data_IF_300368386487
#
_entry.id   IF_300368386487
#
_cell.length_a   1.000
_cell.length_b   1.000
_cell.length_c   1.000
_cell.angle_alpha   90.00
_cell.angle_beta   90.00
_cell.angle_gamma   90.00
#
_symmetry.space_group_name_H-M   'P 1'
#
loop_
_entity.id
_entity.type
_entity.pdbx_description
1 polymer ?
#
# COMPACT_ATOMS: atom_id res chain seq x y z
N UNK A 1 -10.99 -13.16 -14.92
CA UNK A 1 -10.81 -11.98 -14.91
C UNK A 1 -11.52 -11.62 -13.48
N UNK A 2 -11.23 -10.64 -12.81
CA UNK A 2 -11.99 -10.48 -11.54
C UNK A 2 -12.67 -8.88 -11.77
N UNK A 3 -14.06 -8.91 -12.03
CA UNK A 3 -14.84 -7.73 -11.82
C UNK A 3 -15.23 -7.11 -10.09
N UNK A 4 -15.00 -5.50 -10.31
CA UNK A 4 -15.50 -4.82 -8.90
C UNK A 4 -17.09 -4.20 -9.65
N UNK A 5 -17.99 -4.33 -8.84
CA UNK A 5 -18.53 -3.19 -8.44
C UNK A 5 -19.04 -2.80 -7.17
N UNK A 6 -18.72 -1.21 -7.42
CA UNK A 6 -18.27 0.14 -6.17
C UNK A 6 -19.56 0.37 -6.25
N UNK A 7 -20.15 0.81 -5.20
CA UNK A 7 -21.48 1.91 -4.94
C UNK A 7 -21.01 3.10 -4.96
N UNK A 8 -19.57 3.58 -4.99
CA UNK A 8 -18.79 4.65 -4.73
C UNK A 8 -17.36 4.48 -4.90
N UNK A 9 -17.01 5.63 -5.85
CA UNK A 9 -15.26 5.29 -6.77
C UNK A 9 -14.31 5.87 -5.68
N UNK A 10 -14.42 4.86 -4.47
CA UNK A 10 -13.15 4.79 -3.24
C UNK A 10 -12.58 3.51 -3.79
N UNK A 11 -11.10 3.67 -3.35
CA UNK A 11 -9.90 2.61 -2.89
C UNK A 11 -10.24 1.47 -3.54
N UNK A 12 -10.70 2.10 -4.85
CA UNK A 12 -10.45 1.10 -6.25
C UNK A 12 -9.45 0.99 -6.41
N UNK A 13 -8.24 1.38 -6.41
CA UNK A 13 -6.66 0.83 -6.46
C UNK A 13 -6.25 -0.11 -5.40
N UNK A 14 -6.38 0.15 -3.97
CA UNK A 14 -6.21 -0.78 -2.83
C UNK A 14 -6.94 -2.23 -3.33
N UNK A 15 -8.06 -2.15 -3.75
CA UNK A 15 -9.04 -3.41 -3.91
C UNK A 15 -8.27 -4.24 -4.77
N UNK A 16 -8.60 -4.04 -5.82
CA UNK A 16 -7.73 -4.47 -7.09
C UNK A 16 -6.19 -5.27 -6.85
N UNK A 17 -5.71 -4.46 -6.04
CA UNK A 17 -4.17 -5.00 -5.55
C UNK A 17 -4.40 -5.65 -4.36
N UNK A 18 -5.67 -5.82 -3.26
CA UNK A 18 -5.48 -7.13 -2.60
C UNK A 18 -6.08 -8.04 -3.40
N UNK A 19 -7.12 -8.16 -4.43
CA UNK A 19 -7.32 -9.33 -5.30
C UNK A 19 -6.66 -9.96 -5.87
N UNK A 20 -5.66 -8.82 -6.39
CA UNK A 20 -4.68 -9.68 -7.20
C UNK A 20 -3.57 -10.37 -6.71
N UNK A 21 -3.12 -10.06 -5.36
CA UNK A 21 -2.88 -10.79 -3.99
C UNK A 21 -2.95 -12.35 -3.79
N UNK A 22 -4.35 -12.18 -4.17
CA UNK A 22 -5.00 -13.39 -3.45
C UNK A 22 -5.11 -14.63 -5.00
N UNK A 23 -5.13 -13.45 -5.98
CA UNK A 23 -5.43 -14.55 -7.20
C UNK A 23 -4.30 -13.55 -8.15
N UNK A 24 -2.66 -14.41 -7.88
CA UNK A 24 -1.91 -13.74 -8.85
C UNK A 24 -1.85 -14.14 -10.58
N UNK A 25 -1.65 -13.22 -11.57
CA UNK A 25 -1.86 -12.84 -12.53
C UNK A 25 -3.38 -12.87 -13.68
N UNK A 26 -4.58 -12.93 -12.41
CA UNK A 26 -5.73 -12.37 -12.96
C UNK A 26 -5.76 -11.29 -12.92
N UNK A 27 -6.69 -10.75 -14.01
CA UNK A 27 -6.60 -9.19 -14.64
C UNK A 27 -7.88 -8.69 -13.81
N UNK A 28 -7.86 -7.54 -13.15
CA UNK A 28 -9.12 -6.55 -12.27
C UNK A 28 -9.71 -5.72 -13.53
N UNK A 29 -11.10 -5.72 -13.15
CA UNK A 29 -11.77 -4.19 -13.69
C UNK A 29 -12.88 -3.73 -12.92
N UNK A 30 -12.36 -2.51 -12.84
CA UNK A 30 -13.82 -1.68 -11.82
C UNK A 30 -15.08 -1.59 -12.83
N UNK A 31 -16.69 -1.67 -12.14
CA UNK A 31 -17.50 -1.19 -12.82
C UNK A 31 -17.51 -1.18 -14.61
N UNK A 32 -17.16 -2.54 -14.84
CA UNK A 32 -17.32 -3.35 -15.87
C UNK A 32 -18.15 -4.46 -16.34
N UNK A 33 -17.67 -5.53 -17.17
CA UNK A 33 -18.04 -6.53 -17.28
C UNK A 33 -17.73 -7.33 -16.03
N UNK A 34 -19.13 -8.06 -15.77
CA UNK A 34 -18.88 -8.93 -15.06
C UNK A 34 -18.00 -10.44 -15.21
N UNK A 35 -16.69 -10.41 -14.26
CA UNK A 35 -15.59 -11.42 -14.17
C UNK A 35 -16.18 -12.49 -13.78
N UNK A 36 -15.55 -13.58 -13.77
CA UNK A 36 -15.66 -14.86 -13.53
C UNK A 36 -15.27 -15.14 -12.38
N UNK A 37 -15.00 -14.08 -11.25
CA UNK A 37 -15.07 -13.56 -10.21
C UNK A 37 -15.41 -12.68 -9.92
N UNK A 38 -17.00 -12.35 -9.29
CA UNK A 38 -17.33 -10.68 -9.00
C UNK A 38 -17.15 -10.55 -7.49
N UNK A 39 -16.75 -9.01 -7.53
CA UNK A 39 -16.66 -8.77 -6.25
C UNK A 39 -17.71 -7.36 -6.01
N UNK A 40 -18.49 -7.23 -5.13
CA UNK A 40 -19.65 -6.35 -5.31
C UNK A 40 -19.62 -6.06 -3.47
N UNK A 41 -19.14 -4.18 -3.88
CA UNK A 41 -18.87 -3.40 -2.76
C UNK A 41 -19.99 -2.58 -2.42
N UNK A 42 -20.13 -2.57 -1.31
CA UNK A 42 -21.70 -1.34 -1.45
C UNK A 42 -21.36 -0.61 0.54
N UNK A 43 -21.31 0.76 -0.47
CA UNK A 43 -20.91 1.60 0.94
C UNK A 43 -21.31 2.38 1.56
N UNK A 44 -22.57 1.80 2.45
CA UNK A 44 -23.45 2.37 2.80
C UNK A 44 -23.04 3.48 4.15
N UNK A 45 -24.67 4.47 4.71
CA UNK A 45 -23.89 5.36 5.80
C UNK A 45 -23.63 4.94 7.18
N UNK A 46 -24.15 3.33 7.25
CA UNK A 46 -24.01 2.88 8.29
C UNK A 46 -23.46 1.39 8.62
N UNK A 47 -23.59 0.91 7.67
CA UNK A 47 -22.69 -0.43 7.07
C UNK A 47 -22.60 -0.51 5.70
N UNK A 48 -21.31 -1.24 6.00
CA UNK A 48 -20.52 -1.66 4.58
C UNK A 48 -20.50 -3.16 4.17
N UNK A 49 -21.18 -3.24 3.38
CA UNK A 49 -21.09 -4.89 2.99
C UNK A 49 -20.68 -5.15 1.48
N UNK A 50 -19.60 -6.20 1.19
CA UNK A 50 -19.03 -6.79 0.42
C UNK A 50 -19.59 -8.48 0.03
N UNK A 51 -19.93 -8.81 -1.11
CA UNK A 51 -20.59 -9.54 -1.79
C UNK A 51 -19.22 -10.23 -2.22
N UNK A 52 -18.82 -11.29 -2.54
CA UNK A 52 -18.09 -12.24 -3.37
C UNK A 52 -18.55 -13.35 -4.28
N UNK A 53 -19.12 -13.22 -6.00
CA UNK A 53 -19.91 -14.36 -6.53
C UNK A 53 -19.40 -14.70 -7.63
N UNK A 54 -19.42 -16.03 -7.93
CA UNK A 54 -19.22 -16.74 -9.00
C UNK A 54 -20.32 -17.83 -9.53
N UNK A 55 -20.34 -18.49 -10.51
CA UNK A 55 -21.54 -19.31 -11.08
C UNK A 55 -21.90 -20.36 -10.16
N UNK A 56 -20.75 -20.51 -9.27
CA UNK A 56 -21.48 -21.91 -8.51
C UNK A 56 -21.55 -21.17 -6.88
N UNK A 57 -21.42 -20.18 -6.48
CA UNK A 57 -22.17 -19.56 -5.82
C UNK A 57 -21.54 -18.13 -5.01
N UNK A 58 -22.46 -17.48 -3.49
CA UNK A 58 -21.64 -16.27 -3.71
C UNK A 58 -21.36 -16.26 -2.00
N UNK A 59 -20.48 -15.72 -1.68
CA UNK A 59 -20.51 -15.20 0.16
C UNK A 59 -20.92 -13.56 0.29
N UNK A 60 -20.96 -13.44 1.35
CA UNK A 60 -21.24 -12.09 1.68
C UNK A 60 -20.93 -11.52 3.31
N UNK A 61 -20.54 -10.59 3.60
CA UNK A 61 -20.17 -10.45 5.01
C UNK A 61 -20.29 -8.38 4.61
N UNK A 62 -20.62 -8.31 5.99
CA UNK A 62 -21.10 -6.45 6.21
C UNK A 62 -20.20 -6.04 7.81
N UNK A 63 -19.87 -5.05 7.68
CA UNK A 63 -19.46 -4.32 9.27
C UNK A 63 -20.25 -3.17 9.00
N UNK A 64 -20.74 -2.49 10.07
CA UNK A 64 -21.02 -1.40 10.86
C UNK A 64 -19.92 -0.55 10.83
N UNK A 65 -20.25 0.71 10.40
CA UNK A 65 -19.09 2.05 10.07
C UNK A 65 -19.50 2.52 11.63
N UNK A 66 -18.99 2.07 12.62
CA UNK A 66 -19.17 3.25 13.67
C UNK A 66 -18.04 4.03 14.43
N UNK A 67 -19.05 5.53 14.14
CA UNK A 67 -18.37 6.59 14.07
C UNK A 67 -18.96 8.31 14.40
N UNK A 68 -18.93 8.79 15.15
CA UNK A 68 -20.04 9.74 14.90
C UNK A 68 -19.83 11.02 14.17
N UNK A 69 -19.25 10.47 12.96
CA UNK A 69 -19.02 11.33 11.90
C UNK A 69 -19.41 10.99 10.39
N UNK A 70 -20.01 12.00 9.92
CA UNK A 70 -20.64 12.02 8.45
C UNK A 70 -19.76 12.03 7.66
N UNK A 71 -18.63 10.92 7.35
CA UNK A 71 -17.17 11.23 6.73
C UNK A 71 -18.11 11.17 4.98
N UNK A 72 -18.43 11.24 5.05
CA UNK A 72 -19.88 11.66 3.32
C UNK A 72 -20.11 13.01 3.47
N UNK A 73 -20.12 13.71 4.86
CA UNK A 73 -20.86 15.00 4.76
C UNK A 73 -19.69 16.27 4.38
N UNK A 74 -18.68 15.76 4.98
CA UNK A 74 -17.09 16.69 4.81
C UNK A 74 -17.12 17.19 3.41
N UNK A 75 -17.41 18.37 2.96
CA UNK A 75 -16.78 18.72 1.71
C UNK A 75 -15.61 18.29 1.35
N UNK A 76 -15.52 17.98 0.51
CA UNK A 76 -14.09 17.86 -0.58
C UNK A 76 -13.21 16.88 -0.20
N UNK A 77 -13.06 16.46 1.15
CA UNK A 77 -11.75 15.36 1.47
C UNK A 77 -12.06 14.67 2.53
N UNK A 78 -12.20 13.60 2.75
CA UNK A 78 -11.95 12.79 4.82
C UNK A 78 -11.15 13.23 5.16
N UNK A 79 -11.23 13.44 6.19
CA UNK A 79 -10.44 13.67 7.27
C UNK A 79 -9.02 12.11 7.36
N UNK A 80 -7.81 12.41 7.39
CA UNK A 80 -6.45 11.47 6.93
C UNK A 80 -6.97 10.67 8.31
N UNK A 81 -7.05 10.92 9.55
CA UNK A 81 -7.69 9.23 10.44
C UNK A 81 -8.62 8.43 9.98
N UNK A 82 -9.74 9.09 9.22
CA UNK A 82 -11.17 8.55 9.32
C UNK A 82 -11.29 7.36 8.05
N UNK A 83 -10.65 8.47 6.97
CA UNK A 83 -10.56 7.76 4.92
C UNK A 83 -9.49 6.62 5.63
N UNK A 84 -8.27 6.84 6.92
CA UNK A 84 -7.54 5.50 6.97
C UNK A 84 -8.98 3.95 7.45
N UNK A 85 -9.54 4.80 8.53
CA UNK A 85 -10.13 3.92 9.34
C UNK A 85 -11.28 2.78 8.71
N UNK A 86 -12.14 3.68 7.81
CA UNK A 86 -12.90 3.38 7.11
C UNK A 86 -12.51 2.24 5.68
N UNK A 87 -11.10 2.69 5.07
CA UNK A 87 -10.34 2.08 4.12
C UNK A 87 -10.49 0.32 4.78
N UNK A 88 -10.05 0.76 6.12
CA UNK A 88 -9.23 -0.84 7.01
C UNK A 88 -10.34 -1.30 7.12
N UNK A 89 -11.69 -1.11 7.18
CA UNK A 89 -12.70 -1.54 7.38
C UNK A 89 -12.81 -2.49 5.99
N UNK A 90 -13.24 -1.69 4.67
CA UNK A 90 -13.42 -2.47 3.83
C UNK A 90 -12.30 -3.39 3.26
N UNK A 91 -11.56 -2.99 3.23
CA UNK A 91 -10.18 -4.17 2.63
C UNK A 91 -10.36 -5.32 3.98
N UNK A 92 -10.21 -5.06 4.98
CA UNK A 92 -10.72 -6.25 5.93
C UNK A 92 -12.15 -7.28 5.29
N UNK A 93 -13.45 -6.62 5.30
CA UNK A 93 -14.31 -7.40 4.51
C UNK A 93 -14.10 -8.52 3.27
N UNK A 94 -13.32 -7.50 2.17
CA UNK A 94 -13.17 -8.23 1.47
C UNK A 94 -11.87 -9.17 1.63
N UNK A 95 -10.68 -9.32 2.18
CA UNK A 95 -9.70 -10.02 3.17
C UNK A 95 -10.50 -11.55 3.29
N UNK A 96 -11.73 -11.04 4.73
CA UNK A 96 -12.02 -12.45 5.12
C UNK A 96 -12.99 -12.66 4.38
N UNK A 97 -13.66 -12.12 3.28
CA UNK A 97 -14.71 -12.98 2.39
C UNK A 97 -13.89 -13.98 1.18
N UNK A 98 -13.16 -12.93 0.81
CA UNK A 98 -11.93 -13.63 -0.21
C UNK A 98 -11.24 -15.08 0.50
N UNK A 99 -10.94 -14.66 1.36
CA UNK A 99 -10.40 -16.16 2.71
C UNK A 99 -10.66 -17.25 2.70
N UNK A 100 -12.79 -17.06 3.02
CA UNK A 100 -13.02 -17.03 3.61
C UNK A 100 -14.04 -18.32 2.37
N UNK A 101 -14.11 -17.91 1.18
CA UNK A 101 -14.50 -18.21 0.04
C UNK A 101 -14.49 -19.57 -0.09
N UNK A 102 -15.33 -20.73 -0.56
CA UNK A 102 -15.15 -21.72 -0.55
C UNK A 102 -14.14 -21.98 -2.14
N UNK A 103 -12.93 -23.10 -1.81
CA UNK A 103 -12.47 -23.22 -2.93
C UNK A 103 -13.14 -23.94 -4.26
N UNK A 104 -13.92 -24.61 -4.11
CA UNK A 104 -15.11 -25.70 -4.85
C UNK A 104 -16.16 -24.82 -5.86
N UNK A 105 -15.70 -23.55 -5.20
CA UNK A 105 -16.83 -22.19 -5.91
C UNK A 105 -15.93 -21.40 -6.86
N UNK A 106 -14.55 -21.53 -6.42
CA UNK A 106 -13.51 -20.80 -7.49
C UNK A 106 -13.46 -21.01 -8.92
N UNK A 107 -13.49 -20.49 -9.62
CA UNK A 107 -13.61 -20.11 -11.08
C UNK A 107 -12.53 -21.05 -11.51
N UNK A 108 -12.80 -21.96 -12.70
CA UNK A 108 -11.20 -22.98 -13.10
C UNK A 108 -10.05 -21.69 -13.95
N UNK A 109 -8.94 -22.54 -12.42
CA UNK A 109 -7.52 -21.77 -13.35
C UNK A 109 -8.03 -20.14 -12.00
N UNK A 110 -8.32 -20.46 -11.09
CA UNK A 110 -8.19 -19.54 -9.53
C UNK A 110 -7.47 -20.23 -9.21
N UNK A 111 -6.47 -20.16 -8.86
CA UNK A 111 -5.73 -20.35 -7.17
C UNK A 111 -5.90 -19.32 -6.07
N UNK A 112 -6.01 -19.47 -5.25
CA UNK A 112 -5.83 -18.85 -4.08
C UNK A 112 -4.85 -18.82 -3.18
N UNK A 113 -4.06 -17.27 -2.88
CA UNK A 113 -2.95 -17.55 -2.19
C UNK A 113 -3.55 -16.76 -1.13
N UNK A 114 -3.09 -17.31 -0.18
CA UNK A 114 -3.11 -16.15 1.23
C UNK A 114 -2.42 -14.99 1.70
N UNK A 115 -2.83 -13.94 1.49
CA UNK A 115 -1.50 -12.62 1.22
C UNK A 115 -0.92 -12.64 2.60
N UNK A 116 -0.11 -13.12 3.18
CA UNK A 116 0.92 -12.99 4.39
C UNK A 116 0.91 -11.77 4.90
N UNK A 117 1.10 -10.44 4.02
CA UNK A 117 0.70 -8.94 5.03
C UNK A 117 -0.71 -8.55 4.87
N UNK A 118 -1.36 -9.44 5.08
CA UNK A 118 -3.07 -9.52 5.15
C UNK A 118 -3.42 -8.21 4.13
N UNK A 119 -4.24 -6.90 4.89
CA UNK A 119 -4.67 -6.12 3.80
C UNK A 119 -3.64 -4.94 3.33
N UNK A 120 -2.28 -4.91 3.80
CA UNK A 120 -0.86 -4.02 3.63
C UNK A 120 -0.46 -4.47 2.30
N UNK A 121 -1.25 -3.58 0.80
CA UNK A 121 -0.65 -3.86 -0.14
C UNK A 121 0.42 -3.11 -0.50
N UNK A 122 0.79 -2.01 0.07
CA UNK A 122 1.76 -0.92 -0.01
C UNK A 122 3.05 -1.79 -0.22
N UNK A 123 4.06 -1.16 -1.02
CA UNK A 123 5.52 -1.59 -1.60
C UNK A 123 6.41 -1.80 0.11
N UNK A 124 6.18 -0.87 0.97
CA UNK A 124 6.80 -0.65 2.54
C UNK A 124 5.65 -0.74 3.42
N UNK A 125 5.66 -2.54 3.88
CA UNK A 125 4.34 -2.80 4.93
C UNK A 125 5.17 -2.24 6.40
N UNK A 126 6.48 -2.15 6.49
CA UNK A 126 7.10 -1.28 7.73
C UNK A 126 6.72 -0.35 8.28
N UNK A 127 6.29 0.47 7.21
CA UNK A 127 5.92 1.68 7.76
C UNK A 127 4.69 2.13 8.90
N UNK A 128 3.82 1.40 8.42
CA UNK A 128 2.81 1.23 9.54
C UNK A 128 2.98 1.12 10.51
N UNK A 129 3.68 -0.05 11.04
CA UNK A 129 4.05 -0.31 12.37
C UNK A 129 5.11 0.72 12.89
N UNK A 130 6.07 0.64 12.37
CA UNK A 130 6.71 2.17 12.60
C UNK A 130 6.24 3.65 13.05
N UNK A 131 5.53 4.04 12.43
CA UNK A 131 4.67 4.90 12.45
C UNK A 131 3.97 4.96 14.20
N UNK A 132 3.03 3.81 14.21
CA UNK A 132 2.78 3.14 15.89
C UNK A 132 3.96 3.25 16.31
N UNK A 133 4.93 2.83 16.38
CA UNK A 133 6.15 2.74 17.48
C UNK A 133 6.61 3.73 17.93
N UNK A 134 6.84 4.83 16.91
CA UNK A 134 7.31 6.20 17.06
C UNK A 134 6.34 7.45 17.39
N UNK A 135 4.47 6.80 17.75
CA UNK A 135 3.56 7.12 18.69
C UNK A 135 3.35 6.72 20.21
N UNK A 136 4.98 6.00 20.01
CA UNK A 136 4.42 5.31 21.48
C UNK A 136 4.26 4.21 21.92
N UNK A 137 3.35 3.23 20.69
CA UNK A 137 2.90 1.93 21.44
C UNK A 137 3.77 1.06 21.49
N UNK A 138 3.48 0.28 22.44
CA UNK A 138 3.87 -0.88 22.78
C UNK A 138 4.31 -2.50 21.61
N UNK A 139 4.89 -2.68 21.44
CA UNK A 139 5.36 -3.81 20.18
C UNK A 139 3.99 -4.86 20.72
N UNK A 140 3.67 -5.19 21.60
CA UNK A 140 2.73 -6.32 21.22
C UNK A 140 1.51 -5.60 21.08
N UNK A 141 1.12 -3.94 21.39
CA UNK A 141 0.19 -3.52 20.71
C UNK A 141 0.47 -3.30 19.15
N UNK A 142 1.40 -3.22 18.82
CA UNK A 142 1.34 -2.88 17.55
C UNK A 142 1.20 -4.32 16.65
N UNK A 143 1.58 -5.66 17.12
CA UNK A 143 1.61 -6.81 16.95
C UNK A 143 0.14 -7.26 16.35
N UNK A 144 -0.47 -7.25 17.79
CA UNK A 144 -1.96 -7.38 17.62
C UNK A 144 -3.11 -6.42 16.83
N UNK A 145 -2.60 -5.32 16.95
CA UNK A 145 -3.14 -4.00 15.42
C UNK A 145 -2.76 -4.99 14.13
N UNK A 146 -1.59 -5.04 13.64
CA UNK A 146 -1.51 -5.83 12.51
C UNK A 146 -2.28 -6.87 12.35
N UNK A 147 -2.49 -7.99 13.35
CA UNK A 147 -3.21 -8.98 12.48
C UNK A 147 -4.90 -9.18 13.05
N UNK A 148 -5.04 -8.46 13.93
CA UNK A 148 -6.36 -8.03 13.86
C UNK A 148 -7.47 -6.98 13.01
N UNK A 149 -6.28 -5.71 12.37
CA UNK A 149 -7.07 -4.76 11.73
C UNK A 149 -6.55 -5.30 10.12
N UNK A 150 -5.15 -5.16 10.40
CA UNK A 150 -4.82 -5.81 9.00
C UNK A 150 -4.33 -7.03 8.32
N UNK A 151 -4.90 -7.73 9.05
CA UNK A 151 -5.26 -9.69 8.98
C UNK A 151 -3.55 -10.32 8.19
N UNK A 152 -2.26 -9.28 8.96
CA UNK A 152 -1.14 -10.05 8.72
C UNK A 152 -1.11 -11.44 9.30
N UNK A 153 -0.36 -12.04 8.63
CA UNK A 153 0.13 -13.22 9.27
C UNK A 153 0.88 -13.05 10.64
N UNK A 154 1.26 -14.01 11.79
CA UNK A 154 1.57 -13.72 12.89
C UNK A 154 3.31 -13.74 12.68
N UNK A 155 3.63 -14.42 11.87
CA UNK A 155 5.33 -14.44 11.91
C UNK A 155 5.30 -13.04 10.95
N UNK A 156 4.81 -12.07 10.18
CA UNK A 156 5.14 -11.05 9.63
C UNK A 156 4.20 -9.82 10.18
N UNK A 157 3.70 -10.07 11.16
CA UNK A 157 3.57 -9.32 12.16
C UNK A 157 4.57 -8.96 12.84
N UNK A 158 5.23 -10.01 13.53
CA UNK A 158 6.56 -10.03 14.58
C UNK A 158 7.46 -9.31 13.45
N UNK A 159 7.79 -9.79 12.59
CA UNK A 159 9.12 -9.78 11.51
C UNK A 159 8.79 -8.16 11.26
N UNK A 160 7.56 -7.68 10.96
CA UNK A 160 7.48 -6.10 10.60
C UNK A 160 7.82 -5.30 11.78
N UNK A 161 6.88 -5.42 12.91
CA UNK A 161 7.27 -4.27 14.09
C UNK A 161 8.86 -4.40 14.60
N UNK A 162 9.54 -5.81 14.51
CA UNK A 162 10.53 -6.08 14.96
C UNK A 162 11.91 -4.94 14.06
N UNK A 163 11.70 -5.08 12.37
CA UNK A 163 12.21 -4.06 11.52
C UNK A 163 12.36 -2.73 11.81
N UNK A 164 10.28 -2.30 12.31
CA UNK A 164 9.84 -0.96 12.30
C UNK A 164 10.82 -0.56 13.79
N UNK A 165 10.95 -1.67 14.68
CA UNK A 165 11.51 -0.56 16.11
C UNK A 165 13.06 -0.32 15.64
N UNK A 166 13.72 -1.02 14.62
CA UNK A 166 15.23 -1.10 14.25
C UNK A 166 15.49 0.14 13.24
N UNK A 167 14.48 0.20 12.58
CA UNK A 167 14.24 1.67 11.30
C UNK A 167 14.25 2.83 12.71
N UNK A 168 12.97 2.82 13.32
CA UNK A 168 13.09 3.65 14.70
C UNK A 168 14.17 4.56 15.44
N UNK A 169 14.80 2.94 16.09
CA UNK A 169 15.78 3.44 16.56
C UNK A 169 16.91 3.93 15.91
N UNK A 170 17.49 3.86 14.13
CA UNK A 170 18.16 4.29 14.00
C UNK A 170 17.92 6.34 12.92
N UNK A 171 16.52 6.01 12.98
CA UNK A 171 15.96 7.31 12.68
C UNK A 171 15.91 7.99 13.54
N UNK A 172 16.18 7.82 15.16
CA UNK A 172 16.69 9.11 16.02
C UNK A 172 18.09 9.17 16.03
N UNK A 173 18.51 7.95 16.17
CA UNK A 173 20.04 8.50 16.43
C UNK A 173 20.68 9.97 15.30
N UNK A 174 19.67 9.82 14.07
CA UNK A 174 20.13 10.73 12.62
C UNK A 174 19.70 11.72 12.81
N UNK A 175 18.92 12.27 14.06
CA UNK A 175 18.12 13.67 14.06
C UNK A 175 17.41 14.06 12.94
N UNK A 176 16.29 13.14 12.43
CA UNK A 176 16.06 13.36 11.06
C UNK A 176 14.82 13.87 11.09
N UNK A 177 13.87 14.54 11.63
CA UNK A 177 12.94 15.28 12.36
C UNK A 177 13.77 16.76 11.55
N UNK A 178 14.74 16.96 12.30
CA UNK A 178 15.82 18.14 11.78
C UNK A 178 16.15 18.75 10.74
N UNK A 179 16.77 17.56 9.90
CA UNK A 179 17.94 16.89 9.10
C UNK A 179 16.68 16.76 7.81
N UNK A 180 18.08 16.45 6.64
CA UNK A 180 17.08 16.15 5.47
C UNK A 180 18.26 15.19 4.88
N UNK A 181 17.77 14.29 4.05
CA UNK A 181 18.54 13.46 3.11
C UNK A 181 18.77 13.86 1.53
N UNK A 182 19.80 13.59 1.13
CA UNK A 182 20.22 14.05 -0.63
C UNK A 182 20.28 13.02 -1.30
N UNK A 183 19.80 12.59 -1.87
CA UNK A 183 19.63 11.67 -2.82
C UNK A 183 20.11 11.53 -3.95
N UNK A 184 21.12 11.58 -4.88
CA UNK A 184 22.08 11.91 -5.80
C UNK A 184 21.64 10.11 -6.51
N UNK A 185 21.04 10.75 -7.63
CA UNK A 185 20.97 9.38 -8.82
C UNK A 185 21.79 9.79 -10.19
N UNK A 186 22.93 9.08 -10.40
CA UNK A 186 23.23 9.06 -11.78
C UNK A 186 22.80 7.85 -12.47
N UNK A 187 22.14 7.96 -13.61
CA UNK A 187 21.06 7.83 -14.67
C UNK A 187 22.17 7.00 -15.49
N UNK A 188 23.50 7.61 -15.98
CA UNK A 188 23.91 6.98 -17.48
C UNK A 188 24.46 5.20 -16.43
N UNK A 189 24.37 4.29 -17.07
CA UNK A 189 24.82 2.97 -17.44
C UNK A 189 25.70 2.38 -18.26
N UNK A 190 26.27 1.59 -18.23
CA UNK A 190 27.16 0.93 -19.08
C UNK A 190 26.18 0.51 -20.00
N UNK A 191 25.35 -0.75 -19.04
CA UNK A 191 24.88 -1.59 -19.87
C UNK A 191 23.05 -1.55 -18.97
N UNK A 192 22.00 -1.83 -19.53
CA UNK A 192 21.05 -1.62 -18.73
C UNK A 192 20.94 -3.40 -17.57
N UNK A 193 20.68 -3.25 -16.76
CA UNK A 193 20.28 -4.79 -15.79
C UNK A 193 19.25 -5.33 -16.19
N UNK A 194 18.76 -6.44 -16.48
CA UNK A 194 17.39 -7.12 -16.60
C UNK A 194 16.71 -6.90 -15.62
N UNK A 195 16.96 -6.79 -14.55
CA UNK A 195 16.10 -6.06 -13.45
C UNK A 195 15.66 -4.67 -12.70
N UNK A 196 16.61 -3.89 -14.38
CA UNK A 196 16.24 -2.38 -13.44
C UNK A 196 15.17 -1.61 -13.90
N UNK A 197 14.44 -1.24 -12.59
CA UNK A 197 13.29 -0.21 -12.44
C UNK A 197 13.60 1.53 -12.90
N UNK A 198 15.06 1.74 -12.45
CA UNK A 198 15.19 2.76 -12.38
C UNK A 198 15.54 3.23 -13.40
N UNK A 199 15.15 4.95 -13.97
CA UNK A 199 15.82 5.47 -15.21
C UNK A 199 16.92 5.18 -15.46
N UNK A 200 17.15 4.40 -16.51
CA UNK A 200 18.62 4.32 -17.41
C UNK A 200 18.83 4.63 -18.51
N UNK A 201 19.82 5.44 -18.84
CA UNK A 201 20.55 5.93 -20.18
C UNK A 201 22.09 5.00 -20.67
N UNK A 202 21.61 4.16 -21.69
CA UNK A 202 22.68 3.54 -22.31
C UNK A 202 24.34 5.19 -22.64
N UNK A 203 25.13 4.52 -22.07
CA UNK A 203 26.46 5.21 -22.07
C UNK A 203 26.99 5.50 -23.54
N UNK A 204 26.64 4.03 -24.69
CA UNK A 204 26.93 4.24 -25.73
C UNK A 204 26.01 5.67 -26.65
N UNK A 205 24.83 5.55 -26.07
CA UNK A 205 23.91 6.79 -27.20
C UNK A 205 23.95 8.19 -26.25
N UNK A 206 23.50 7.80 -25.34
CA UNK A 206 24.13 9.40 -24.31
C UNK A 206 25.09 9.93 -23.34
N UNK A 207 25.89 9.31 -23.57
CA UNK A 207 27.34 9.20 -22.97
C UNK A 207 27.93 10.99 -23.07
N UNK A 208 27.69 11.33 -24.51
CA UNK A 208 27.92 12.81 -24.89
C UNK A 208 27.29 13.70 -23.37
N UNK A 209 26.08 13.36 -22.91
CA UNK A 209 25.46 14.05 -22.29
C UNK A 209 25.61 13.88 -20.79
N UNK A 210 26.80 12.99 -20.56
CA UNK A 210 27.01 13.24 -19.15
C UNK A 210 28.29 14.82 -17.97
N UNK A 211 28.43 14.73 -18.87
CA UNK A 211 29.23 15.98 -18.49
C UNK A 211 28.65 17.39 -18.20
N UNK A 212 27.50 17.53 -19.44
CA UNK A 212 26.08 18.24 -18.54
C UNK A 212 25.47 18.06 -17.64
N UNK A 213 25.07 16.43 -17.55
CA UNK A 213 24.63 16.36 -16.49
C UNK A 213 25.10 16.25 -15.08
N UNK A 214 26.43 16.11 -15.38
CA UNK A 214 27.20 16.34 -14.13
C UNK A 214 27.28 18.03 -13.48
N UNK A 215 27.37 19.17 -14.45
CA UNK A 215 27.74 20.25 -14.20
C UNK A 215 25.91 20.99 -13.93
N UNK A 216 25.05 20.05 -14.18
CA UNK A 216 23.73 20.28 -13.56
C UNK A 216 23.32 19.76 -12.85
N UNK A 217 23.51 18.95 -12.26
CA UNK A 217 23.64 17.84 -10.89
C UNK A 217 24.24 18.95 -10.04
N UNK A 218 26.01 19.73 -10.11
CA UNK A 218 26.68 20.06 -9.35
C UNK A 218 25.20 21.79 -8.85
N UNK A 219 24.62 22.31 -9.76
CA UNK A 219 24.19 23.60 -9.68
C UNK A 219 23.03 23.14 -8.51
N UNK A 220 22.49 22.04 -8.75
CA UNK A 220 21.13 21.65 -8.23
C UNK A 220 21.59 21.49 -6.65
N UNK A 221 22.69 20.41 -6.48
CA UNK A 221 23.04 20.49 -4.94
C UNK A 221 23.53 21.91 -4.04
N UNK A 222 23.86 22.85 -5.09
CA UNK A 222 24.31 24.32 -4.92
C UNK A 222 23.14 25.03 -4.12
N UNK A 223 22.15 24.77 -4.79
CA UNK A 223 20.64 25.38 -5.07
C UNK A 223 20.10 24.76 -3.63
N UNK A 224 20.35 23.25 -3.66
CA UNK A 224 19.54 22.58 -1.77
C UNK A 224 20.37 22.98 -1.08
N UNK A 225 21.27 23.38 -0.71
CA UNK A 225 22.33 23.50 -0.07
C UNK A 225 21.58 25.08 0.57
N UNK A 226 21.90 26.17 -0.24
CA UNK A 226 20.92 27.45 -0.24
C UNK A 226 19.24 27.04 0.68
N UNK A 227 18.52 26.36 0.18
CA UNK A 227 17.58 26.20 0.00
C UNK A 227 17.41 25.25 2.00
N UNK A 228 18.73 24.58 1.76
CA UNK A 228 18.67 23.94 3.59
C UNK A 228 19.28 24.35 4.08
N UNK A 229 19.43 26.07 4.29
CA UNK A 229 20.43 26.72 5.13
C UNK A 229 19.76 26.63 6.52
N UNK A 230 20.60 26.12 7.63
CA UNK A 230 19.92 25.73 9.09
C UNK A 230 19.74 24.36 9.37
N UNK A 231 19.76 23.67 8.04
CA UNK A 231 18.91 22.43 8.29
C UNK A 231 20.41 21.41 8.21
N UNK A 232 20.34 20.25 9.16
CA UNK A 232 21.44 19.46 9.33
C UNK A 232 21.18 18.40 7.74
N UNK A 233 22.43 17.81 7.05
CA UNK A 233 22.46 16.88 5.98
C UNK A 233 22.60 15.37 7.28
N UNK A 234 21.58 14.70 7.03
CA UNK A 234 21.85 13.41 7.83
C UNK A 234 22.49 12.12 7.01
N UNK A 235 22.22 12.42 5.51
CA UNK A 235 22.64 11.29 4.69
C UNK A 235 22.33 11.52 3.06
#
# INVERSE_FOLDING_TARGET
>A
MIGFTLSEKEFDYELQALATGFFPGKRTQINGESGDLHIAIDYGDTEISVCVETKAGRKASSAAVTGDDDWHKKEGKLAHPYRTYYKNIVKKLVFTVLRDFPEEWLPEGFERRLPVWGTMTGVRPTKIPMNMLLEGRERTEVMEILQNVYCCSVQKAALGTEIAAREAALLQQNEYQDGYSLYVGIPFCPTTCLYCSFPSYSCDRFGHLRDDYVAALQREIKGTAKLMQGKRLTS
#
